data_IF_136643261853
#
_entry.id   IF_136643261853
#
_cell.length_a   1.000
_cell.length_b   1.000
_cell.length_c   1.000
_cell.angle_alpha   90.00
_cell.angle_beta   90.00
_cell.angle_gamma   90.00
#
_symmetry.space_group_name_H-M   'P 1'
#
loop_
_entity.id
_entity.type
_entity.pdbx_description
1 polymer ?
#
# COMPACT_ATOMS: atom_id res chain seq x y z
N UNK A 1 -7.41 -3.88 -3.03
CA UNK A 1 -6.93 -4.84 -2.38
C UNK A 1 -5.35 -4.56 -2.98
N UNK A 2 -4.87 -4.61 -4.15
CA UNK A 2 -3.37 -4.42 -4.43
C UNK A 2 -2.64 -3.44 -3.85
N UNK A 3 -2.97 -2.19 -3.97
CA UNK A 3 -2.81 -0.66 -3.32
C UNK A 3 -2.46 -0.95 -2.06
N UNK A 4 -3.54 -1.59 -1.42
CA UNK A 4 -3.28 -1.77 0.53
C UNK A 4 -2.32 -3.00 0.61
N UNK A 5 -2.07 -4.24 -0.31
CA UNK A 5 -1.06 -4.98 -0.55
C UNK A 5 0.61 -4.31 -0.47
N UNK A 6 0.44 -3.23 -1.34
CA UNK A 6 1.55 -2.39 -1.88
C UNK A 6 2.40 -3.76 -2.71
N UNK A 7 2.00 -3.93 -3.70
CA UNK A 7 2.58 -4.37 -5.18
C UNK A 7 3.75 -3.17 -5.41
N UNK A 8 4.96 -3.24 -5.51
CA UNK A 8 5.62 -2.18 -6.38
C UNK A 8 5.30 -1.75 -7.99
N UNK A 9 4.55 -0.76 -7.60
CA UNK A 9 4.41 0.27 -7.96
C UNK A 9 3.33 1.40 -7.57
N UNK A 10 2.38 0.81 -6.57
CA UNK A 10 0.97 1.58 -5.91
C UNK A 10 1.40 2.53 -4.93
N UNK A 11 0.52 3.35 -4.77
CA UNK A 11 0.81 4.34 -3.72
C UNK A 11 1.00 3.68 -1.95
N UNK A 12 0.55 2.90 -1.93
CA UNK A 12 0.19 2.11 -0.55
C UNK A 12 2.05 1.22 -0.32
N UNK A 13 2.78 0.86 -1.70
CA UNK A 13 3.92 0.61 -1.53
C UNK A 13 5.14 1.77 -1.61
N UNK A 14 4.97 3.06 -1.91
CA UNK A 14 5.47 4.09 -1.59
C UNK A 14 5.69 4.94 -0.27
N UNK A 15 4.62 4.79 0.07
CA UNK A 15 4.47 4.94 1.74
C UNK A 15 5.44 4.27 2.59
N UNK A 16 5.40 2.60 2.39
CA UNK A 16 5.99 1.75 2.88
C UNK A 16 7.74 1.94 2.92
N UNK A 17 7.51 2.65 1.69
CA UNK A 17 9.49 2.67 0.99
C UNK A 17 9.74 3.16 1.35
N UNK A 18 9.18 4.86 1.41
CA UNK A 18 9.57 5.63 1.86
C UNK A 18 10.13 6.27 3.69
N UNK A 19 9.51 4.99 4.69
CA UNK A 19 9.47 4.50 6.00
C UNK A 19 10.87 3.12 5.88
N UNK A 20 10.74 2.67 5.03
CA UNK A 20 11.93 1.88 4.75
C UNK A 20 13.07 2.60 4.26
N UNK A 21 12.89 3.32 3.18
CA UNK A 21 14.50 4.41 3.20
C UNK A 21 14.59 5.28 4.09
N UNK A 22 14.18 5.98 5.20
CA UNK A 22 14.30 6.52 6.27
C UNK A 22 15.15 5.99 7.20
N UNK A 23 14.57 4.41 7.75
CA UNK A 23 15.11 3.69 8.38
C UNK A 23 16.65 3.08 7.78
N UNK A 24 16.89 3.01 6.98
CA UNK A 24 18.13 2.79 6.07
C UNK A 24 19.00 3.86 6.04
N UNK A 25 18.40 5.22 6.15
CA UNK A 25 19.51 6.57 6.33
C UNK A 25 20.00 6.60 7.59
N UNK A 26 18.70 6.39 8.27
CA UNK A 26 18.97 6.68 9.92
C UNK A 26 20.21 5.21 10.38
N UNK A 27 20.04 4.43 10.07
CA UNK A 27 20.99 3.30 10.06
C UNK A 27 22.23 4.02 9.94
N UNK A 28 22.47 4.14 8.43
CA UNK A 28 23.82 4.60 8.13
C UNK A 28 24.07 5.69 8.73
N UNK A 29 23.74 6.99 9.42
CA UNK A 29 24.21 7.78 10.08
C UNK A 29 24.31 7.49 11.58
N UNK A 30 23.47 6.69 12.20
CA UNK A 30 24.06 6.24 13.88
C UNK A 30 24.21 4.97 13.79
N UNK A 31 24.54 4.05 12.59
CA UNK A 31 25.28 2.76 13.16
C UNK A 31 24.15 1.59 14.05
N UNK A 32 23.07 2.15 14.38
CA UNK A 32 22.44 1.28 15.32
C UNK A 32 21.67 0.43 15.00
N UNK A 33 22.02 -0.89 15.11
CA UNK A 33 22.19 -1.97 15.02
C UNK A 33 20.49 -2.23 14.87
N UNK A 34 19.72 -2.01 15.58
CA UNK A 34 18.34 -2.23 15.57
C UNK A 34 17.18 -1.60 14.62
N UNK A 35 18.05 -0.56 13.92
CA UNK A 35 17.38 0.09 12.62
C UNK A 35 17.50 -0.96 11.77
N UNK A 36 18.42 -1.77 11.73
CA UNK A 36 18.80 -2.41 10.94
C UNK A 36 17.99 -4.02 10.62
N UNK A 37 17.54 -4.06 11.95
CA UNK A 37 16.60 -5.69 12.84
C UNK A 37 15.09 -5.21 12.01
N UNK A 38 14.70 -4.07 12.68
CA UNK A 38 13.75 -3.20 11.67
C UNK A 38 13.02 -3.58 10.25
N UNK A 39 14.17 -3.12 10.12
CA UNK A 39 14.22 -3.21 8.04
C UNK A 39 13.64 -4.19 8.16
N UNK A 40 14.54 -5.24 8.14
CA UNK A 40 14.56 -6.60 8.14
C UNK A 40 13.18 -7.55 8.36
N UNK A 41 12.66 -7.55 9.31
CA UNK A 41 11.34 -7.59 10.29
C UNK A 41 10.33 -6.84 9.23
N UNK A 42 10.49 -5.82 9.45
CA UNK A 42 9.20 -5.07 8.35
C UNK A 42 9.31 -5.38 6.76
N UNK A 43 10.51 -5.56 6.68
CA UNK A 43 10.74 -6.46 5.20
C UNK A 43 9.87 -7.59 4.85
N UNK A 44 10.19 -8.55 5.44
CA UNK A 44 9.96 -9.74 6.01
C UNK A 44 8.21 -10.00 6.24
N UNK A 45 7.63 -8.74 7.16
CA UNK A 45 5.49 -8.62 7.40
C UNK A 45 5.75 -8.58 6.03
N UNK A 46 6.22 -7.25 4.92
CA UNK A 46 5.59 -6.75 3.68
C UNK A 46 5.46 -8.15 3.05
N UNK A 47 6.58 -9.22 2.85
CA UNK A 47 6.87 -10.33 1.84
C UNK A 47 5.48 -11.39 2.45
N UNK A 48 5.55 -11.48 3.54
CA UNK A 48 4.48 -12.24 3.92
C UNK A 48 3.46 -12.19 3.95
N UNK A 49 2.98 -10.69 4.01
CA UNK A 49 1.51 -10.12 4.05
C UNK A 49 1.51 -9.96 2.32
N UNK A 50 2.56 -9.82 1.29
CA UNK A 50 2.08 -9.74 -0.41
C UNK A 50 1.93 -11.18 -0.64
N UNK A 51 2.38 -12.47 -0.26
CA UNK A 51 1.75 -14.03 -0.50
C UNK A 51 1.02 -14.31 0.16
N UNK A 52 0.05 -13.70 1.27
CA UNK A 52 -1.35 -14.32 1.56
C UNK A 52 -2.13 -13.41 0.78
N UNK A 53 -1.93 -12.19 0.93
CA UNK A 53 -3.11 -11.97 -0.05
C UNK A 53 -2.89 -11.57 -1.35
N UNK A 54 -2.19 -12.26 -2.12
CA UNK A 54 -2.24 -13.26 -3.89
C UNK A 54 -2.48 -13.77 -3.57
N UNK A 55 -2.62 -14.76 -2.76
CA UNK A 55 -3.50 -16.22 -2.42
C UNK A 55 -4.84 -16.18 -2.57
N UNK A 56 -5.51 -14.83 -1.82
CA UNK A 56 -6.36 -14.77 -1.79
C UNK A 56 -6.83 -14.11 -2.85
N UNK A 57 -6.64 -13.52 -3.28
CA UNK A 57 -6.98 -12.55 -4.84
C UNK A 57 -7.09 -13.67 -5.67
N UNK A 58 -6.14 -14.32 -6.15
CA UNK A 58 -6.01 -16.10 -6.81
C UNK A 58 -7.01 -16.52 -6.51
N UNK A 59 -7.79 -17.06 -5.01
CA UNK A 59 -8.96 -17.75 -5.15
C UNK A 59 -10.43 -16.81 -5.74
N UNK A 60 -10.26 -15.68 -5.27
CA UNK A 60 -11.53 -15.44 -5.76
C UNK A 60 -11.37 -14.78 -7.52
N UNK A 61 -10.49 -14.95 -8.21
CA UNK A 61 -10.60 -14.58 -9.27
C UNK A 61 -9.92 -15.58 -10.39
N UNK A 62 -9.42 -16.79 -9.98
CA UNK A 62 -9.07 -18.03 -11.01
C UNK A 62 -9.83 -19.39 -10.72
N UNK A 63 -10.19 -19.16 -9.56
CA UNK A 63 -11.30 -20.15 -8.90
C UNK A 63 -12.56 -20.46 -8.82
N UNK A 64 -13.09 -21.52 -9.81
CA UNK A 64 -14.63 -21.48 -9.59
C UNK A 64 -15.47 -21.58 -8.69
N UNK A 65 -16.42 -20.88 -8.62
CA UNK A 65 -17.44 -21.03 -7.25
C UNK A 65 -17.67 -22.23 -6.78
N UNK A 66 -17.69 -22.41 -5.64
CA UNK A 66 -18.44 -23.81 -5.06
C UNK A 66 -19.75 -24.09 -5.51
N UNK A 67 -19.83 -25.35 -5.67
CA UNK A 67 -21.52 -25.14 -6.08
C UNK A 67 -22.46 -24.64 -5.10
N UNK A 68 -23.45 -24.26 -5.75
CA UNK A 68 -24.50 -23.69 -5.31
C UNK A 68 -24.38 -22.45 -5.10
N UNK A 69 -23.37 -21.46 -5.41
CA UNK A 69 -22.68 -19.80 -5.00
C UNK A 69 -23.84 -19.55 -6.27
N UNK A 70 -24.35 -18.58 -6.06
CA UNK A 70 -25.57 -17.83 -7.07
C UNK A 70 -24.34 -16.38 -7.03
N UNK A 71 -23.64 -16.08 -8.38
CA UNK A 71 -23.10 -14.67 -8.21
C UNK A 71 -24.18 -13.98 -8.66
N UNK A 72 -24.54 -13.01 -7.80
CA UNK A 72 -25.73 -12.07 -8.35
C UNK A 72 -25.25 -10.77 -9.52
N UNK A 73 -25.87 -10.41 -10.02
CA UNK A 73 -25.46 -9.92 -11.00
C UNK A 73 -25.54 -8.19 -10.70
N UNK A 74 -24.96 -7.60 -10.08
CA UNK A 74 -24.87 -6.56 -9.33
C UNK A 74 -24.85 -5.59 -10.74
N UNK A 75 -26.18 -4.12 -10.72
CA UNK A 75 -26.05 -3.20 -12.22
C UNK A 75 -25.38 -2.22 -11.71
N UNK A 76 -24.62 -2.33 -12.78
CA UNK A 76 -22.94 -1.75 -12.46
C UNK A 76 -23.39 0.22 -12.94
N UNK A 77 -24.37 1.12 -12.71
CA UNK A 77 -24.92 1.85 -13.27
C UNK A 77 -25.48 2.31 -12.06
N UNK A 78 -24.96 3.17 -11.20
CA UNK A 78 -25.21 4.20 -9.57
C UNK A 78 -24.20 4.38 -9.13
N UNK A 79 -24.59 4.63 -7.19
CA UNK A 79 -24.14 5.38 -6.41
C UNK A 79 -22.69 4.45 -6.74
N UNK A 80 -22.70 3.30 -6.69
CA UNK A 80 -21.42 1.87 -6.05
C UNK A 80 -20.76 2.78 -7.41
N UNK A 81 -20.73 2.83 -8.68
CA UNK A 81 -19.42 3.17 -9.64
C UNK A 81 -18.57 4.64 -8.93
N UNK A 82 -20.13 5.72 -8.39
CA UNK A 82 -18.72 7.00 -8.06
C UNK A 82 -18.54 6.35 -6.67
N UNK A 83 -18.98 6.12 -6.17
CA UNK A 83 -18.08 5.56 -4.47
C UNK A 83 -16.91 4.54 -5.24
N UNK A 84 -16.38 3.78 -5.86
CA UNK A 84 -15.58 3.17 -6.11
C UNK A 84 -14.81 3.77 -7.12
N UNK A 85 -14.89 4.98 -7.93
CA UNK A 85 -14.31 5.99 -8.72
C UNK A 85 -13.55 6.99 -7.47
N UNK A 86 -14.46 6.80 -6.44
CA UNK A 86 -13.92 8.47 -5.67
C UNK A 86 -13.01 7.95 -4.47
N UNK A 87 -13.02 6.67 -4.23
CA UNK A 87 -11.83 5.78 -3.62
C UNK A 87 -10.69 5.42 -4.32
N UNK A 88 -10.89 4.96 -5.62
CA UNK A 88 -9.23 4.61 -6.45
C UNK A 88 -8.94 5.88 -6.58
N UNK A 89 -9.49 6.48 -7.55
CA UNK A 89 -8.79 8.00 -7.45
C UNK A 89 -7.58 8.73 -7.24
N UNK A 90 -8.20 8.97 -6.08
CA UNK A 90 -7.25 9.61 -5.37
C UNK A 90 -6.22 8.37 -4.86
N UNK A 91 -5.67 7.23 -4.69
CA UNK A 91 -5.15 6.11 -4.71
C UNK A 91 -4.76 6.27 -5.72
N UNK A 92 -4.74 6.26 -6.63
CA UNK A 92 -4.22 6.27 -8.19
C UNK A 92 -3.35 7.47 -8.52
N UNK A 93 -4.20 8.81 -8.21
CA UNK A 93 -3.37 10.05 -8.41
C UNK A 93 -2.00 9.93 -7.38
N UNK A 94 -2.23 9.34 -6.42
CA UNK A 94 -0.94 9.66 -5.16
C UNK A 94 0.06 9.00 -6.07
N UNK A 95 -0.09 8.09 -6.94
CA UNK A 95 1.46 7.57 -7.46
C UNK A 95 1.93 8.78 -8.46
N UNK A 96 1.16 9.40 -9.09
CA UNK A 96 1.81 10.27 -9.83
C UNK A 96 2.06 11.62 -9.27
N UNK A 97 1.60 12.13 -8.12
CA UNK A 97 1.71 13.26 -7.26
C UNK A 97 2.24 13.18 -5.88
N UNK A 98 3.32 11.88 -6.06
CA UNK A 98 4.09 11.37 -4.50
C UNK A 98 4.52 12.82 -4.37
N UNK A 99 5.84 13.09 -5.29
CA UNK A 99 6.47 14.22 -4.88
C UNK A 99 5.91 15.70 -4.33
N UNK A 100 5.13 16.45 -4.68
CA UNK A 100 4.24 17.08 -3.92
C UNK A 100 3.79 17.05 -2.43
N UNK A 101 3.00 15.81 -2.52
CA UNK A 101 2.91 15.51 -1.60
C UNK A 101 3.66 14.79 -0.31
N UNK A 102 4.75 14.44 -0.59
CA UNK A 102 6.57 13.94 0.29
C UNK A 102 6.46 15.59 0.60
N UNK A 103 6.56 16.21 0.16
CA UNK A 103 7.43 17.67 0.18
C UNK A 103 6.32 18.48 1.39
N UNK A 104 5.38 18.69 1.24
CA UNK A 104 4.21 19.12 2.28
C UNK A 104 3.94 18.35 3.67
N UNK A 105 4.36 16.81 3.70
CA UNK A 105 4.41 16.49 4.65
C UNK A 105 6.02 16.79 5.52
N UNK A 106 7.12 16.64 4.98
CA UNK A 106 8.15 16.86 5.77
C UNK A 106 8.23 18.49 5.64
N UNK A 107 7.74 18.99 5.18
CA UNK A 107 7.11 20.66 5.63
C UNK A 107 6.51 20.99 7.21
N UNK A 108 5.15 20.17 6.93
CA UNK A 108 4.30 19.78 7.86
C UNK A 108 4.86 19.64 9.18
N UNK A 109 6.00 18.47 9.56
CA UNK A 109 6.24 17.56 10.09
C UNK A 109 7.60 18.55 10.82
N UNK A 110 7.98 19.21 9.93
CA UNK A 110 9.56 20.22 10.35
C UNK A 110 8.84 21.30 11.18
N UNK A 111 7.77 21.74 11.16
CA UNK A 111 6.98 22.94 11.75
C UNK A 111 6.45 22.34 13.29
N UNK A 112 5.95 21.01 13.22
CA UNK A 112 5.63 20.04 14.09
C UNK A 112 6.72 20.35 15.18
N UNK A 113 8.17 20.27 15.47
CA UNK A 113 9.13 19.58 15.63
C UNK A 113 10.07 20.48 16.24
N UNK A 114 9.74 21.98 15.47
CA UNK A 114 10.33 23.09 15.76
C UNK A 114 9.72 24.17 16.59
#
# INVERSE_FOLDING_TARGET
>A
LFSLIGLPPLAGFLGKFAVFASIADAFRATDATYLLVLLLVGGANTALSLYYYLRVAKIMVMEEPAEGVDIEQYPKAGLEAVYLVAVTLPTALLIFFWNPVHAYVVDAVKALIS
#
